data_IF_565470302577
#
_entry.id   IF_565470302577
#
_cell.length_a   1.000
_cell.length_b   1.000
_cell.length_c   1.000
_cell.angle_alpha   90.00
_cell.angle_beta   90.00
_cell.angle_gamma   90.00
#
_symmetry.space_group_name_H-M   'P 1'
#
loop_
_entity.id
_entity.type
_entity.pdbx_description
1 polymer ?
#
# COMPACT_ATOMS: atom_id res chain seq x y z
N UNK A 1 -4.41 13.08 25.79
CA UNK A 1 -3.83 12.65 24.36
C UNK A 1 -5.19 13.35 23.44
N UNK A 2 -4.61 13.75 22.32
CA UNK A 2 -5.35 13.84 21.38
C UNK A 2 -5.07 12.93 20.41
N UNK A 3 -6.31 12.02 19.96
CA UNK A 3 -6.10 11.28 18.89
C UNK A 3 -6.85 11.02 17.45
N UNK A 4 -6.92 13.12 17.41
CA UNK A 4 -7.95 13.14 16.13
C UNK A 4 -7.16 12.93 15.10
N UNK A 5 -7.44 12.04 13.95
CA UNK A 5 -6.79 11.88 12.91
C UNK A 5 -6.92 13.02 11.86
N UNK A 6 -5.70 13.20 11.17
CA UNK A 6 -5.92 14.53 10.83
C UNK A 6 -6.64 14.49 8.87
N UNK A 7 -6.88 15.61 8.43
CA UNK A 7 -7.42 15.41 7.25
C UNK A 7 -6.23 14.61 5.95
N UNK A 8 -5.08 15.06 5.95
CA UNK A 8 -4.35 14.23 4.92
C UNK A 8 -4.06 12.87 5.54
N UNK A 9 -4.62 12.35 6.51
CA UNK A 9 -3.98 11.04 6.92
C UNK A 9 -5.65 10.64 6.31
N UNK A 10 -6.62 11.05 6.75
CA UNK A 10 -8.20 10.49 6.33
C UNK A 10 -7.80 9.93 4.70
N UNK A 11 -7.04 11.27 3.82
CA UNK A 11 -7.34 11.00 2.18
C UNK A 11 -6.04 9.49 2.00
N UNK A 12 -5.25 9.57 2.78
CA UNK A 12 -4.40 8.62 2.57
C UNK A 12 -5.28 7.18 2.61
N UNK A 13 -5.86 6.84 3.77
CA UNK A 13 -6.30 5.81 4.03
C UNK A 13 -7.52 5.61 3.31
N UNK A 14 -8.31 6.49 2.69
CA UNK A 14 -8.98 6.29 1.78
C UNK A 14 -8.39 6.17 0.36
N UNK A 15 -7.19 6.60 0.05
CA UNK A 15 -6.81 6.10 -1.08
C UNK A 15 -5.93 4.50 -1.01
N UNK A 16 -5.02 4.55 0.17
CA UNK A 16 -5.07 3.08 0.34
C UNK A 16 -6.25 1.77 0.26
N UNK A 17 -7.25 2.05 0.65
CA UNK A 17 -8.56 1.47 1.00
C UNK A 17 -8.45 1.16 -0.62
N UNK A 18 -8.97 1.81 -1.25
CA UNK A 18 -9.70 1.98 -2.78
C UNK A 18 -8.34 0.96 -3.60
N UNK A 19 -6.80 1.35 -3.11
CA UNK A 19 -6.09 0.35 -4.09
C UNK A 19 -5.79 -1.06 -3.64
N UNK A 20 -6.08 -1.31 -2.18
CA UNK A 20 -6.46 -2.92 -1.69
C UNK A 20 -7.57 -3.27 -1.98
N UNK A 21 -8.76 -3.01 -2.44
CA UNK A 21 -10.20 -2.63 -2.84
C UNK A 21 -9.88 -3.22 -4.34
N UNK A 22 -9.75 -2.60 -5.03
CA UNK A 22 -9.79 -3.00 -6.27
C UNK A 22 -8.46 -3.32 -7.37
N UNK A 23 -7.26 -3.10 -6.74
CA UNK A 23 -5.84 -4.12 -7.16
C UNK A 23 -5.39 -4.94 -6.36
N UNK A 24 -5.39 -5.41 -5.02
CA UNK A 24 -4.87 -6.05 -4.38
C UNK A 24 -5.89 -7.21 -4.63
N UNK A 25 -7.36 -7.35 -3.58
CA UNK A 25 -7.74 -8.60 -3.53
C UNK A 25 -8.11 -9.34 -4.83
N UNK A 26 -8.23 -8.82 -6.41
CA UNK A 26 -8.18 -9.54 -7.18
C UNK A 26 -7.17 -10.64 -7.33
N UNK A 27 -5.82 -10.23 -6.76
CA UNK A 27 -5.25 -10.92 -7.14
C UNK A 27 -4.69 -11.79 -5.82
N UNK A 28 -4.99 -11.04 -4.86
CA UNK A 28 -5.55 -12.50 -3.56
C UNK A 28 -5.99 -13.39 -3.95
N UNK A 29 -7.40 -13.59 -4.74
CA UNK A 29 -8.00 -14.61 -5.41
C UNK A 29 -7.65 -15.36 -5.75
N UNK A 30 -6.26 -14.88 -6.98
CA UNK A 30 -5.38 -16.22 -7.53
C UNK A 30 -4.43 -16.80 -6.60
N UNK A 31 -3.91 -16.13 -5.83
CA UNK A 31 -2.77 -16.61 -4.65
C UNK A 31 -4.02 -17.88 -4.45
N UNK A 32 -5.17 -17.94 -3.69
CA UNK A 32 -5.74 -18.16 -2.93
C UNK A 32 -6.15 -19.42 -3.64
N UNK A 33 -6.42 -19.64 -5.28
CA UNK A 33 -6.92 -20.62 -5.93
C UNK A 33 -4.98 -21.36 -6.66
N UNK A 34 -4.59 -20.89 -6.64
CA UNK A 34 -3.42 -21.60 -7.33
C UNK A 34 -1.87 -21.05 -7.24
N UNK A 35 -2.13 -20.66 -5.73
CA UNK A 35 -0.39 -20.41 -4.82
C UNK A 35 -0.19 -19.31 -5.16
N UNK A 36 1.21 -18.54 -4.07
CA UNK A 36 1.24 -17.09 -4.19
C UNK A 36 2.12 -17.16 -5.59
N UNK A 37 3.50 -18.59 -6.08
CA UNK A 37 3.87 -18.08 -7.50
C UNK A 37 3.16 -17.77 -8.29
N UNK A 38 2.06 -18.56 -8.58
CA UNK A 38 1.20 -18.10 -9.53
C UNK A 38 0.90 -17.12 -9.69
N UNK A 39 0.48 -15.85 -8.73
CA UNK A 39 0.52 -14.40 -8.68
C UNK A 39 2.04 -14.09 -8.66
N UNK A 40 2.95 -14.22 -9.16
CA UNK A 40 4.59 -13.53 -9.00
C UNK A 40 4.27 -12.61 -10.28
N UNK A 41 3.94 -11.97 -11.42
CA UNK A 41 3.99 -11.26 -12.02
C UNK A 41 3.05 -9.94 -11.39
N UNK A 42 1.74 -10.32 -11.34
CA UNK A 42 0.95 -9.78 -10.48
C UNK A 42 1.17 -8.78 -9.07
N UNK A 43 1.67 -10.07 -8.50
CA UNK A 43 2.69 -9.26 -7.22
C UNK A 43 3.21 -8.10 -7.78
N UNK A 44 4.51 -8.22 -8.43
CA UNK A 44 5.33 -7.38 -9.00
C UNK A 44 4.79 -6.12 -9.58
N UNK A 45 3.68 -6.46 -10.32
CA UNK A 45 3.27 -5.32 -10.72
C UNK A 45 2.27 -4.07 -9.91
N UNK A 46 1.58 -5.18 -8.97
CA UNK A 46 1.09 -4.24 -7.18
C UNK A 46 2.36 -3.77 -6.71
N UNK A 47 3.28 -4.09 -6.48
CA UNK A 47 4.41 -3.23 -5.92
C UNK A 47 5.61 -2.28 -6.80
N UNK A 48 5.39 -2.49 -7.85
CA UNK A 48 5.41 -1.00 -9.08
C UNK A 48 5.06 0.18 -8.79
N UNK A 49 3.55 -0.14 -8.03
CA UNK A 49 2.58 0.56 -8.67
C UNK A 49 2.75 1.17 -7.49
N UNK A 50 2.18 0.80 -6.73
CA UNK A 50 2.37 1.56 -4.70
C UNK A 50 3.75 2.26 -5.26
N UNK A 51 4.75 1.98 -5.45
CA UNK A 51 6.27 2.14 -5.77
C UNK A 51 6.19 3.96 -6.71
N UNK A 52 5.25 3.92 -7.70
CA UNK A 52 4.96 5.12 -8.14
C UNK A 52 4.28 5.82 -7.48
N UNK A 53 3.20 5.66 -6.56
CA UNK A 53 2.37 6.23 -5.77
C UNK A 53 3.01 7.02 -4.24
N UNK A 54 4.67 6.55 -4.09
CA UNK A 54 5.49 6.92 -3.05
C UNK A 54 5.39 6.28 -2.16
N UNK A 55 4.79 5.59 -1.97
CA UNK A 55 3.59 4.70 -0.71
C UNK A 55 4.49 3.25 -0.76
N UNK A 56 5.17 2.74 -1.31
CA UNK A 56 6.39 1.23 -0.79
C UNK A 56 7.15 1.80 0.63
N UNK A 57 6.97 1.06 1.76
CA UNK A 57 7.52 0.76 2.50
C UNK A 57 7.39 2.57 3.22
N UNK A 58 5.99 2.84 3.56
CA UNK A 58 5.77 4.52 3.77
C UNK A 58 6.23 4.50 4.86
N UNK A 59 7.15 4.32 6.29
CA UNK A 59 7.79 4.37 7.30
C UNK A 59 9.44 5.33 6.53
N UNK A 60 9.62 4.21 5.34
CA UNK A 60 11.17 4.45 5.55
C UNK A 60 11.15 5.73 4.62
N UNK A 61 12.55 6.71 5.12
CA UNK A 61 12.64 7.95 4.40
C UNK A 61 12.76 8.33 2.72
N UNK A 62 12.39 9.44 2.24
CA UNK A 62 12.06 9.95 1.18
C UNK A 62 13.30 9.47 -0.08
N UNK A 63 14.63 9.53 1.12
CA UNK A 63 15.86 9.38 0.53
C UNK A 63 16.46 8.22 0.37
N UNK A 64 15.50 7.48 0.49
CA UNK A 64 15.72 6.04 0.13
C UNK A 64 14.88 5.48 -0.54
N UNK A 65 13.67 6.05 -1.15
CA UNK A 65 12.73 6.18 -2.19
C UNK A 65 11.52 5.33 -1.27
N UNK A 66 11.10 5.79 0.26
CA UNK A 66 9.98 5.51 0.99
C UNK A 66 8.88 6.91 1.14
N UNK A 67 7.89 6.61 1.92
CA UNK A 67 6.51 7.20 1.85
C UNK A 67 6.94 8.84 2.58
N UNK A 68 8.24 8.47 4.18
CA UNK A 68 8.16 9.30 5.35
C UNK A 68 7.13 9.27 6.11
N UNK A 69 6.43 8.80 6.42
CA UNK A 69 5.37 8.39 7.29
C UNK A 69 5.78 8.18 8.71
N UNK A 70 5.26 9.30 9.73
CA UNK A 70 5.80 8.72 11.26
C UNK A 70 4.94 7.91 11.63
N UNK A 71 5.51 6.85 12.34
CA UNK A 71 4.99 6.03 12.72
C UNK A 71 3.67 6.74 14.17
N UNK A 72 3.31 7.85 14.41
CA UNK A 72 1.71 7.76 14.49
C UNK A 72 0.59 7.78 13.75
N UNK A 73 1.17 8.24 12.01
CA UNK A 73 0.59 7.91 11.08
C UNK A 73 0.49 6.69 10.65
N UNK A 74 0.63 5.08 11.16
CA UNK A 74 0.35 4.16 10.92
C UNK A 74 -0.62 3.96 11.54
#
# INVERSE_FOLDING_TARGET
>A
MDFTVSEPIRDLIATVRRFVDEEVIPVERRVLERGFGAAGPEIARLRERVREMGRLAPHMPREWGGGGLALRDF
#
